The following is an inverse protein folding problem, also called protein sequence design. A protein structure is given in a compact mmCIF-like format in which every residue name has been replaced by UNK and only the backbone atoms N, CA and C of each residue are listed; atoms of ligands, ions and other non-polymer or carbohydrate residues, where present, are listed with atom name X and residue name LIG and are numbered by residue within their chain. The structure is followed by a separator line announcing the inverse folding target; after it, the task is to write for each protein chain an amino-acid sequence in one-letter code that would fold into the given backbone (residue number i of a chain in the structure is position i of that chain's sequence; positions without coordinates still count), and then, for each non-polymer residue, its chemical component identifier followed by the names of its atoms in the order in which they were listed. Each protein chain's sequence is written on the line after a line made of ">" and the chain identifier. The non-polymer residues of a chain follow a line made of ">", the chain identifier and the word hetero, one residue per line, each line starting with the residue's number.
data_IF_124619289160
#
_entry.id   IF_124619289160
#
_cell.length_a   1.000
_cell.length_b   1.000
_cell.length_c   1.000
_cell.angle_alpha   90.00
_cell.angle_beta   90.00
_cell.angle_gamma   90.00
#
_symmetry.space_group_name_H-M   'P 1'
#
loop_
_entity.id
_entity.type
_entity.pdbx_description
1 polymer ?
#
# COMPACT_ATOMS: atom_id res chain seq x y z
N UNK A 1 -25.00 28.61 0.67
CA UNK A 1 -25.46 27.58 0.54
C UNK A 1 -24.63 26.41 0.44
N UNK A 2 -25.02 25.29 1.68
CA UNK A 2 -23.94 24.29 1.44
C UNK A 2 -24.46 23.56 0.51
N UNK A 3 -23.39 23.12 -0.48
CA UNK A 3 -23.77 22.55 -1.53
C UNK A 3 -23.54 20.76 -0.92
N UNK A 4 -24.37 19.83 -1.06
CA UNK A 4 -24.60 18.80 -0.47
C UNK A 4 -23.77 18.16 -1.54
N UNK A 5 -22.58 17.85 -1.57
CA UNK A 5 -22.01 17.18 -2.33
C UNK A 5 -22.53 14.95 -1.87
N UNK A 6 -23.20 14.66 -2.16
CA UNK A 6 -23.75 13.26 -2.57
C UNK A 6 -22.52 12.41 -2.82
N UNK A 7 -22.11 11.76 -1.85
CA UNK A 7 -21.03 11.01 -1.71
C UNK A 7 -21.05 10.10 -2.69
N UNK A 8 -20.45 10.13 -3.72
CA UNK A 8 -21.02 8.60 -4.57
C UNK A 8 -19.89 7.69 -4.10
N UNK A 9 -20.34 6.79 -3.98
CA UNK A 9 -19.94 5.38 -3.60
C UNK A 9 -18.72 5.09 -4.84
N UNK A 10 -17.90 5.05 -4.08
CA UNK A 10 -16.78 4.88 -5.28
C UNK A 10 -17.02 3.08 -4.95
N UNK A 11 -17.30 2.44 -6.16
CA UNK A 11 -16.99 0.80 -6.59
C UNK A 11 -15.49 0.43 -6.71
N UNK A 12 -15.11 -0.52 -5.71
CA UNK A 12 -13.91 -1.01 -5.33
C UNK A 12 -13.90 -2.33 -6.08
N UNK A 13 -12.94 -2.77 -7.03
CA UNK A 13 -12.59 -4.09 -7.36
C UNK A 13 -12.81 -5.00 -6.04
N UNK A 14 -12.84 -6.40 -6.79
CA UNK A 14 -13.14 -7.40 -5.91
C UNK A 14 -14.76 -8.25 -5.09
N UNK A 15 -15.18 -7.74 -6.43
CA UNK A 15 -16.93 -8.00 -5.94
C UNK A 15 -17.45 -9.04 -6.76
N UNK A 16 -16.87 -9.90 -7.08
CA UNK A 16 -17.06 -11.34 -7.99
C UNK A 16 -18.51 -12.17 -7.76
N UNK A 17 -19.04 -12.13 -5.99
CA UNK A 17 -20.44 -11.90 -5.93
C UNK A 17 -21.53 -11.48 -6.34
N UNK A 18 -21.27 -10.17 -6.63
CA UNK A 18 -21.88 -8.95 -6.85
C UNK A 18 -22.19 -9.03 -9.04
N UNK A 19 -21.35 -9.28 -9.30
CA UNK A 19 -20.58 -9.46 -10.78
C UNK A 19 -21.55 -10.44 -11.08
N UNK A 20 -21.74 -11.85 -10.49
CA UNK A 20 -22.58 -12.79 -10.62
C UNK A 20 -24.27 -12.73 -10.73
N UNK A 21 -24.43 -11.83 -9.57
CA UNK A 21 -25.77 -11.36 -9.46
C UNK A 21 -26.36 -10.98 -11.12
N UNK A 22 -25.63 -9.70 -10.85
CA UNK A 22 -25.70 -9.25 -12.67
C UNK A 22 -25.79 -10.07 -13.90
N UNK A 23 -25.07 -10.81 -13.70
CA UNK A 23 -24.48 -11.62 -15.28
C UNK A 23 -24.81 -13.42 -14.34
N UNK A 24 -26.26 -13.24 -14.10
CA UNK A 24 -26.37 -15.35 -13.84
C UNK A 24 -25.95 -16.24 -14.91
N UNK A 25 -26.14 -15.58 -16.10
CA UNK A 25 -25.88 -16.82 -17.13
C UNK A 25 -24.81 -16.38 -17.36
N UNK A 26 -22.99 -16.08 -17.23
CA UNK A 26 -21.57 -15.92 -17.64
C UNK A 26 -21.17 -17.22 -17.34
N UNK A 27 -20.17 -17.65 -18.27
CA UNK A 27 -19.59 -19.19 -17.68
C UNK A 27 -18.72 -18.94 -16.95
N UNK A 28 -18.39 -20.32 -15.71
CA UNK A 28 -17.75 -20.31 -15.09
C UNK A 28 -16.47 -21.31 -15.52
N UNK A 29 -15.25 -20.92 -14.67
CA UNK A 29 -14.95 -19.92 -14.11
C UNK A 29 -14.89 -18.51 -13.79
N UNK A 30 -15.13 -18.06 -13.12
CA UNK A 30 -15.02 -16.12 -13.28
C UNK A 30 -13.41 -16.17 -12.88
N UNK A 31 -12.99 -15.15 -13.41
CA UNK A 31 -11.98 -14.47 -13.18
C UNK A 31 -11.83 -13.54 -13.03
N UNK A 32 -11.19 -12.76 -11.49
CA UNK A 32 -11.41 -11.08 -11.14
C UNK A 32 -10.03 -10.66 -11.40
N UNK A 33 -10.11 -9.73 -12.71
CA UNK A 33 -9.52 -8.60 -12.78
C UNK A 33 -9.63 -7.54 -12.46
N UNK A 34 -10.22 -7.32 -11.52
CA UNK A 34 -10.57 -6.08 -11.07
C UNK A 34 -9.50 -5.74 -9.53
N UNK A 35 -9.02 -6.19 -9.28
CA UNK A 35 -7.60 -6.43 -8.51
C UNK A 35 -6.22 -6.30 -8.84
N UNK A 36 -5.46 -5.25 -7.93
CA UNK A 36 -3.97 -5.39 -8.34
C UNK A 36 -3.08 -6.74 -7.12
N UNK A 37 -3.41 -7.72 -7.21
CA UNK A 37 -3.81 -8.60 -6.17
C UNK A 37 -2.63 -10.09 -6.94
N UNK A 38 -1.61 -10.13 -6.71
CA UNK A 38 -0.91 -11.73 -7.05
C UNK A 38 -2.07 -12.64 -7.23
N UNK A 39 -1.68 -12.93 -8.27
CA UNK A 39 -2.90 -14.71 -8.52
C UNK A 39 -2.47 -15.66 -8.16
N UNK A 40 -0.81 -16.03 -7.89
CA UNK A 40 -0.39 -16.97 -7.11
C UNK A 40 -0.13 -16.70 -5.50
N UNK A 41 -1.00 -17.02 -4.88
CA UNK A 41 -1.02 -16.85 -3.27
C UNK A 41 0.23 -17.47 -2.44
N UNK A 42 0.42 -17.28 -1.78
CA UNK A 42 1.64 -17.38 -0.42
C UNK A 42 0.85 -18.87 0.08
N UNK A 43 1.87 -20.11 0.18
CA UNK A 43 0.48 -21.38 0.57
C UNK A 43 0.51 -21.02 2.25
N UNK A 44 -0.80 -21.06 2.83
CA UNK A 44 -1.01 -20.59 3.80
C UNK A 44 -0.79 -22.17 4.98
N UNK A 45 0.47 -21.48 6.11
CA UNK A 45 1.04 -22.57 6.39
C UNK A 45 0.08 -22.77 7.86
N UNK A 46 0.22 -23.95 8.18
CA UNK A 46 -0.67 -24.56 9.63
C UNK A 46 -0.30 -23.14 10.83
N UNK A 47 -1.34 -23.31 11.16
CA UNK A 47 -1.82 -22.48 12.28
C UNK A 47 -1.91 -22.84 13.99
N UNK A 48 -1.28 -22.52 14.54
CA UNK A 48 -1.57 -23.34 16.10
C UNK A 48 -2.65 -22.80 16.23
N UNK A 49 -3.49 -22.92 17.35
CA UNK A 49 -4.88 -22.89 18.07
C UNK A 49 -4.78 -21.83 18.80
N UNK A 50 -3.27 -21.53 19.11
CA UNK A 50 -3.49 -20.32 20.23
C UNK A 50 -3.97 -18.98 19.25
N UNK A 51 -3.38 -18.83 18.24
CA UNK A 51 -3.10 -17.80 17.52
C UNK A 51 -4.47 -17.03 17.15
N UNK A 52 -5.43 -18.39 17.12
CA UNK A 52 -6.72 -18.34 16.77
C UNK A 52 -7.75 -17.71 18.11
N UNK A 53 -7.34 -17.97 19.49
CA UNK A 53 -8.06 -17.78 20.66
C UNK A 53 -7.46 -17.08 21.81
N UNK A 54 -5.91 -16.59 21.52
CA UNK A 54 -5.66 -15.87 22.59
C UNK A 54 -5.73 -13.95 21.96
N UNK A 55 -5.58 -13.54 22.57
CA UNK A 55 -4.60 -11.90 21.82
C UNK A 55 -3.27 -12.17 21.46
N UNK A 56 -3.12 -11.78 20.48
CA UNK A 56 -1.92 -11.10 20.25
C UNK A 56 -0.83 -10.27 21.46
N UNK A 57 0.35 -10.89 22.16
CA UNK A 57 1.55 -9.95 22.42
C UNK A 57 2.55 -9.25 22.09
N UNK A 58 2.92 -8.87 22.68
CA UNK A 58 4.12 -8.04 22.48
C UNK A 58 5.56 -8.64 21.69
N UNK A 59 5.63 -9.70 21.91
CA UNK A 59 6.31 -10.68 21.23
C UNK A 59 5.98 -11.08 19.72
N UNK A 60 4.85 -11.58 19.63
CA UNK A 60 4.04 -11.39 18.17
C UNK A 60 3.98 -10.00 17.48
N UNK A 61 3.76 -8.78 18.00
CA UNK A 61 4.15 -8.06 17.28
C UNK A 61 5.34 -7.47 17.03
N UNK A 62 6.54 -7.64 17.62
CA UNK A 62 7.92 -7.72 17.32
C UNK A 62 8.50 -8.23 16.69
N UNK A 63 8.11 -9.57 16.73
CA UNK A 63 8.54 -10.43 15.66
C UNK A 63 8.13 -10.45 14.29
N UNK A 64 7.33 -10.00 14.01
CA UNK A 64 7.16 -9.79 12.26
C UNK A 64 7.07 -8.12 11.93
N UNK A 65 7.44 -7.06 13.17
CA UNK A 65 7.84 -5.85 12.63
C UNK A 65 9.18 -6.12 11.93
N UNK A 66 10.40 -6.80 12.65
CA UNK A 66 11.69 -7.36 12.70
C UNK A 66 11.65 -7.64 11.61
N UNK A 67 10.83 -8.84 11.07
CA UNK A 67 10.84 -9.56 10.24
C UNK A 67 10.51 -8.69 8.84
N UNK A 68 9.26 -7.27 8.82
CA UNK A 68 9.05 -6.74 7.80
C UNK A 68 10.19 -6.11 7.33
N UNK A 69 10.99 -5.37 8.71
CA UNK A 69 12.05 -4.26 8.76
C UNK A 69 13.14 -5.27 7.89
N UNK A 70 13.74 -6.50 8.18
CA UNK A 70 14.14 -7.11 7.23
C UNK A 70 14.40 -6.98 5.89
N UNK A 71 12.93 -7.61 5.46
CA UNK A 71 12.15 -7.77 4.09
C UNK A 71 12.25 -6.96 3.60
N UNK A 72 11.98 -5.88 3.69
CA UNK A 72 12.40 -4.71 3.06
C UNK A 72 13.08 -3.69 3.27
N UNK A 73 14.29 -4.49 3.39
CA UNK A 73 15.90 -3.35 3.51
C UNK A 73 15.56 -2.08 4.32
N UNK A 74 15.18 -2.35 5.25
CA UNK A 74 14.98 -0.83 5.65
C UNK A 74 16.23 -0.73 6.75
N UNK A 75 16.50 0.65 7.32
CA UNK A 75 17.61 1.19 7.68
C UNK A 75 17.35 0.11 9.23
N UNK A 76 18.39 -0.04 10.26
CA UNK A 76 18.21 -0.92 11.47
C UNK A 76 17.35 0.07 12.21
N UNK A 77 17.63 1.74 12.21
CA UNK A 77 16.53 3.16 13.16
C UNK A 77 15.02 2.81 12.77
N UNK A 78 15.17 2.00 11.43
CA UNK A 78 13.38 3.03 10.70
C UNK A 78 12.57 1.53 12.09
N UNK A 79 11.40 2.40 12.17
CA UNK A 79 10.34 1.98 12.89
C UNK A 79 9.25 0.83 12.01
N UNK A 80 8.87 0.40 12.43
CA UNK A 80 7.63 -0.49 11.75
C UNK A 80 6.67 -0.60 12.81
N UNK A 81 5.16 -0.89 12.14
CA UNK A 81 3.90 -0.60 12.62
C UNK A 81 3.30 -2.00 11.62
N UNK A 82 3.15 -2.68 12.63
CA UNK A 82 1.92 -3.66 11.81
C UNK A 82 0.05 -2.89 11.93
N UNK A 83 -0.30 -3.28 11.17
CA UNK A 83 -2.14 -2.88 10.84
C UNK A 83 -2.78 -3.44 10.31
N UNK A 84 -3.90 -3.60 10.43
CA UNK A 84 -5.12 -4.37 9.16
C UNK A 84 -4.65 -4.00 7.69
N UNK A 85 -3.85 -3.74 6.92
CA UNK A 85 -3.69 -3.49 5.69
C UNK A 85 -3.32 -2.43 5.99
N UNK A 86 -2.69 -1.78 4.69
CA UNK A 86 -2.38 -0.26 4.28
C UNK A 86 -3.75 0.73 4.76
N UNK A 87 -4.82 0.17 4.59
CA UNK A 87 -6.24 0.98 4.37
C UNK A 87 -6.25 1.43 6.01
N UNK A 88 -5.84 0.55 7.24
CA UNK A 88 -6.40 0.99 8.53
C UNK A 88 -5.25 2.52 8.76
N UNK A 89 -3.68 2.27 8.15
CA UNK A 89 -3.17 3.56 7.86
C UNK A 89 -3.99 4.72 7.00
N UNK A 90 -4.08 4.50 6.05
CA UNK A 90 -4.84 5.70 4.99
C UNK A 90 -5.95 6.46 6.37
N UNK A 91 -6.87 5.58 7.16
CA UNK A 91 -7.83 6.05 7.76
C UNK A 91 -7.85 7.04 9.40
N UNK A 92 -6.10 6.05 9.09
CA UNK A 92 -6.17 6.88 10.68
C UNK A 92 -5.22 8.35 10.78
N UNK A 93 -4.11 8.25 8.88
CA UNK A 93 -3.28 9.68 8.80
C UNK A 93 -4.29 11.01 9.41
N UNK A 94 -5.25 11.50 8.86
CA UNK A 94 -5.74 12.10 8.83
C UNK A 94 -6.79 13.26 9.81
N UNK A 95 -6.36 12.06 10.58
CA UNK A 95 -6.63 12.17 12.05
C UNK A 95 -5.18 12.18 13.19
N UNK A 96 -4.53 11.80 12.52
CA UNK A 96 -2.99 11.77 13.60
C UNK A 96 -2.56 13.66 12.59
N UNK A 97 -2.66 13.81 11.22
CA UNK A 97 -2.35 15.03 11.27
C UNK A 97 -3.53 15.74 10.58
N UNK A 98 -4.31 16.58 11.60
CA UNK A 98 -5.81 17.24 11.13
C UNK A 98 -5.23 18.79 10.62
N UNK A 99 -6.60 19.15 10.13
CA UNK A 99 -6.43 20.76 9.43
C UNK A 99 -5.53 21.05 8.26
N UNK A 100 -5.33 19.95 7.18
CA UNK A 100 -4.19 19.91 6.25
C UNK A 100 -4.58 20.68 5.02
N UNK A 101 -3.58 21.20 4.55
CA UNK A 101 -3.49 21.34 2.89
C UNK A 101 -2.74 20.24 2.62
N UNK A 102 -3.48 19.26 1.88
CA UNK A 102 -2.86 17.82 1.27
C UNK A 102 -2.72 18.05 -0.06
N UNK A 103 -1.77 18.13 -0.69
CA UNK A 103 -1.15 17.56 -2.04
C UNK A 103 -1.69 16.31 -2.77
N UNK A 104 -1.84 15.44 -3.46
CA UNK A 104 -1.88 14.33 -3.67
C UNK A 104 -1.46 14.13 -5.03
N UNK A 105 -0.57 13.71 -5.47
CA UNK A 105 0.49 13.18 -6.56
C UNK A 105 -0.32 12.54 -7.56
N UNK A 106 -1.14 12.95 -8.37
CA UNK A 106 -1.54 12.38 -10.33
C UNK A 106 -2.92 11.73 -9.79
N UNK A 107 -3.77 11.31 -10.49
CA UNK A 107 -4.67 10.45 -10.32
C UNK A 107 -4.46 9.16 -9.28
N UNK A 108 -5.39 9.26 -8.51
CA UNK A 108 -4.45 8.03 -7.55
C UNK A 108 -5.95 7.17 -6.60
N UNK A 109 -4.87 6.34 -6.14
CA UNK A 109 -5.71 5.26 -5.05
C UNK A 109 -6.82 6.34 -4.34
N UNK A 110 -8.11 6.27 -5.14
CA UNK A 110 -9.28 7.39 -4.65
C UNK A 110 -9.14 7.09 -3.33
N UNK A 111 -9.18 6.42 -2.26
CA UNK A 111 -9.59 6.03 -0.72
C UNK A 111 -8.26 7.74 -0.20
N UNK A 112 -7.41 7.94 -0.42
CA UNK A 112 -6.40 8.78 0.08
C UNK A 112 -7.52 10.29 -0.16
N UNK A 113 -8.06 11.14 -1.16
CA UNK A 113 -8.67 11.86 -1.82
C UNK A 113 -9.88 11.98 -0.50
N UNK A 114 -10.55 10.48 -0.39
CA UNK A 114 -11.63 10.80 0.43
C UNK A 114 -11.52 10.77 1.45
N UNK A 115 -11.05 9.63 2.14
CA UNK A 115 -10.55 10.19 3.50
C UNK A 115 -9.95 11.77 4.24
N UNK A 116 -9.14 11.97 3.56
CA UNK A 116 -8.65 13.55 3.64
C UNK A 116 -9.55 14.45 3.58
N UNK A 117 -10.45 14.52 2.68
CA UNK A 117 -11.38 15.18 2.11
C UNK A 117 -12.61 15.01 2.76
N UNK A 118 -12.45 14.11 4.13
CA UNK A 118 -13.86 14.06 4.61
C UNK A 118 -13.16 14.61 6.11
N UNK A 119 -12.12 14.53 6.45
CA UNK A 119 -11.54 15.37 7.58
C UNK A 119 -11.77 16.51 6.76
N UNK A 120 -11.37 17.98 8.39
CA UNK A 120 -11.23 18.89 8.08
C UNK A 120 -9.64 19.67 7.09
N UNK A 121 -9.61 18.77 6.08
CA UNK A 121 -8.48 18.94 5.03
C UNK A 121 -8.80 19.52 3.83
N UNK A 122 -7.91 20.71 3.32
CA UNK A 122 -8.09 21.09 2.03
C UNK A 122 -7.14 19.78 1.22
N UNK A 123 -7.82 19.09 -0.03
CA UNK A 123 -7.55 18.65 -0.83
C UNK A 123 -7.03 18.79 -1.76
N UNK A 124 -5.93 19.34 -2.75
CA UNK A 124 -5.63 19.22 -4.08
C UNK A 124 -4.82 18.34 -4.42
N UNK A 125 -5.61 17.94 -5.94
CA UNK A 125 -4.35 16.51 -6.62
C UNK A 125 -3.49 17.63 -7.74
N UNK A 126 -2.59 17.08 -7.69
CA UNK A 126 -1.35 18.15 -8.57
C UNK A 126 -1.20 17.07 -9.65
N UNK A 127 -0.45 17.11 -10.38
CA UNK A 127 -0.07 16.46 -12.05
C UNK A 127 1.34 16.04 -11.63
N UNK A 128 2.13 17.02 -10.92
CA UNK A 128 3.42 16.85 -10.98
C UNK A 128 4.79 16.97 -9.49
N UNK A 129 5.79 16.45 -9.43
CA UNK A 129 6.48 16.46 -8.22
C UNK A 129 6.40 17.76 -7.91
N UNK A 130 6.86 18.40 -8.88
CA UNK A 130 7.24 19.73 -8.40
C UNK A 130 6.31 21.13 -8.07
N UNK A 131 4.96 20.78 -8.58
CA UNK A 131 3.82 20.90 -7.83
C UNK A 131 3.13 20.88 -6.30
N UNK A 132 3.75 19.37 -6.13
CA UNK A 132 3.24 18.85 -4.67
C UNK A 132 4.49 19.34 -3.70
N UNK A 133 5.83 20.19 -4.42
CA UNK A 133 7.09 20.73 -3.56
C UNK A 133 6.49 22.20 -3.03
N UNK A 134 5.32 22.34 -3.40
CA UNK A 134 4.55 23.78 -3.22
C UNK A 134 4.23 24.01 -1.58
N UNK A 135 3.73 25.27 -1.09
CA UNK A 135 3.39 25.42 0.32
C UNK A 135 1.84 23.81 0.34
N UNK A 136 1.98 22.90 0.77
CA UNK A 136 1.32 21.54 1.41
C UNK A 136 2.06 21.08 2.85
N UNK A 137 0.83 21.07 3.64
CA UNK A 137 1.61 20.49 4.87
C UNK A 137 1.39 18.80 5.13
N UNK A 138 0.83 17.79 4.25
CA UNK A 138 0.94 16.96 3.66
C UNK A 138 1.09 16.81 2.07
N UNK A 139 1.77 15.74 1.65
CA UNK A 139 2.45 15.39 0.20
C UNK A 139 1.95 14.17 0.65
N UNK A 140 1.58 13.15 -0.32
CA UNK A 140 1.10 11.79 -0.85
C UNK A 140 1.46 11.71 -2.33
N UNK A 141 2.03 10.41 -2.55
CA UNK A 141 2.60 9.89 -3.31
C UNK A 141 2.59 8.43 -3.37
N UNK A 142 1.67 7.85 -4.32
CA UNK A 142 1.58 6.81 -4.45
C UNK A 142 2.40 6.45 -5.35
N UNK A 143 3.82 5.27 -5.17
CA UNK A 143 4.72 4.61 -6.11
C UNK A 143 4.81 3.24 -5.46
N UNK A 144 4.82 2.14 -6.93
CA UNK A 144 3.96 2.47 -7.96
C UNK A 144 3.00 3.24 -7.79
N UNK A 145 2.47 4.02 -8.83
CA UNK A 145 1.16 4.27 -9.01
C UNK A 145 -0.20 3.63 -9.39
N UNK A 146 -0.88 3.43 -8.51
CA UNK A 146 -2.59 3.06 -9.08
C UNK A 146 -2.92 3.82 -9.81
N UNK A 147 -3.89 3.59 -10.77
CA UNK A 147 -3.93 2.52 -11.32
C UNK A 147 -2.61 2.42 -12.66
N UNK A 148 -2.11 3.61 -13.05
CA UNK A 148 -1.23 3.66 -14.01
C UNK A 148 -0.16 3.23 -14.09
N UNK A 149 0.47 2.31 -12.73
CA UNK A 149 2.10 2.25 -13.06
C UNK A 149 3.05 3.14 -12.65
N UNK A 150 3.02 4.63 -12.49
CA UNK A 150 3.55 5.27 -12.51
C UNK A 150 4.84 5.03 -11.89
N UNK A 151 5.92 5.08 -11.74
CA UNK A 151 7.08 5.55 -11.16
C UNK A 151 7.76 6.67 -11.17
N UNK A 152 7.68 7.16 -9.74
CA UNK A 152 8.36 8.53 -9.49
C UNK A 152 9.95 8.11 -9.15
N UNK A 153 10.61 8.74 -9.54
CA UNK A 153 12.61 8.50 -9.37
C UNK A 153 12.85 9.09 -8.32
N UNK A 154 13.90 8.07 -7.50
CA UNK A 154 13.89 7.93 -5.97
C UNK A 154 14.80 9.12 -5.42
N UNK A 155 15.83 9.67 -6.68
CA UNK A 155 16.68 10.47 -6.55
C UNK A 155 15.32 12.22 -6.37
N UNK A 156 14.09 12.20 -7.23
CA UNK A 156 12.75 13.12 -6.97
C UNK A 156 12.06 12.98 -5.36
N UNK A 157 12.09 11.58 -4.70
CA UNK A 157 11.07 11.84 -4.17
C UNK A 157 12.14 12.33 -2.89
N UNK A 158 13.56 11.68 -3.04
CA UNK A 158 14.55 12.36 -1.51
C UNK A 158 14.73 13.37 -1.49
N UNK A 159 14.34 14.20 -2.92
CA UNK A 159 14.60 15.96 -2.46
C UNK A 159 13.39 16.31 -2.59
N UNK A 160 12.09 15.53 -2.80
CA UNK A 160 10.93 16.53 -1.75
C UNK A 160 11.26 15.99 -0.46
N UNK A 161 11.30 15.00 0.38
CA UNK A 161 11.57 14.38 1.20
C UNK A 161 12.68 15.39 2.44
N UNK A 162 13.26 16.16 1.99
CA UNK A 162 14.39 16.89 2.44
C UNK A 162 13.69 17.96 2.29
N UNK A 163 13.01 18.46 1.36
CA UNK A 163 12.27 19.72 1.45
C UNK A 163 11.11 20.24 2.56
N UNK A 164 10.24 18.82 2.62
CA UNK A 164 8.99 18.82 3.39
C UNK A 164 9.89 18.45 5.06
N UNK A 165 11.01 17.91 5.31
CA UNK A 165 12.19 18.05 6.56
C UNK A 165 11.96 19.17 7.23
N UNK A 166 12.87 19.94 5.95
CA UNK A 166 13.18 21.77 6.41
C UNK A 166 11.62 22.53 6.83
N UNK A 167 10.97 22.22 6.50
CA UNK A 167 9.37 22.84 6.75
C UNK A 167 8.96 21.88 7.52
N UNK A 168 9.03 21.04 8.38
CA UNK A 168 8.41 20.27 9.10
C UNK A 168 6.77 19.90 8.26
N UNK A 169 6.64 19.33 7.41
CA UNK A 169 5.39 19.12 6.47
C UNK A 169 5.58 17.73 6.80
N UNK A 170 4.84 16.63 6.27
CA UNK A 170 4.63 15.16 6.37
C UNK A 170 4.46 14.95 4.48
N UNK A 171 5.34 13.71 4.34
CA UNK A 171 5.45 13.20 2.79
C UNK A 171 4.81 11.60 3.39
N UNK A 172 3.88 11.42 2.54
CA UNK A 172 3.06 9.79 3.04
C UNK A 172 3.57 9.11 1.80
N UNK A 173 4.31 7.79 1.40
CA UNK A 173 4.75 7.43 0.18
C UNK A 173 4.01 6.05 0.70
N UNK A 174 3.15 5.27 -0.22
CA UNK A 174 1.98 4.03 -0.67
C UNK A 174 3.19 3.47 -1.66
N UNK A 175 3.75 2.37 -0.98
CA UNK A 175 4.38 1.30 -1.78
C UNK A 175 3.78 -0.05 -1.81
N UNK A 176 2.94 -0.13 -1.46
CA UNK A 176 1.30 -1.33 -1.63
C UNK A 176 2.32 -2.34 -3.31
N UNK A 177 2.75 -1.74 -4.07
CA UNK A 177 3.43 -2.25 -5.06
C UNK A 177 4.41 -3.03 -5.48
N UNK A 178 5.70 -2.46 -4.79
CA UNK A 178 6.97 -1.63 -4.97
C UNK A 178 7.68 -3.16 -4.83
N UNK A 179 6.84 -4.30 -4.14
CA UNK A 179 7.84 -5.79 -3.67
C UNK A 179 8.86 -6.14 -5.01
N UNK A 180 8.18 -6.42 -6.07
CA UNK A 180 8.82 -6.62 -6.89
C UNK A 180 10.25 -5.88 -7.40
N UNK A 181 10.12 -4.77 -7.25
CA UNK A 181 10.52 -3.52 -7.74
C UNK A 181 11.55 -2.49 -6.40
N UNK A 182 12.23 -3.19 -5.61
CA UNK A 182 12.90 -2.71 -3.97
C UNK A 182 14.28 -1.89 -4.16
N UNK A 183 14.53 -1.17 -5.92
CA UNK A 183 15.43 -1.05 -6.13
C UNK A 183 14.92 0.88 -5.92
N UNK A 184 13.30 0.76 -6.64
CA UNK A 184 13.38 1.95 -6.36
C UNK A 184 12.61 2.49 -5.28
N UNK A 185 12.21 1.59 -3.92
CA UNK A 185 11.97 1.96 -2.62
C UNK A 185 12.17 3.85 -2.02
N UNK A 186 11.44 4.08 -1.56
CA UNK A 186 11.83 5.09 -0.69
C UNK A 186 12.44 4.49 0.72
N UNK A 187 12.47 3.42 1.08
CA UNK A 187 12.69 3.26 2.90
C UNK A 187 13.53 3.41 3.74
N UNK A 188 14.70 3.94 2.49
CA UNK A 188 15.97 4.62 3.55
C UNK A 188 15.72 6.31 3.79
N UNK A 189 14.17 6.36 3.54
CA UNK A 189 14.16 7.86 3.93
C UNK A 189 13.08 7.94 5.19
N UNK A 190 12.74 6.60 5.57
CA UNK A 190 12.01 6.88 6.90
C UNK A 190 12.76 7.23 8.36
N UNK A 191 14.47 7.52 8.03
CA UNK A 191 14.33 8.14 9.18
C UNK A 191 14.59 9.68 9.34
N UNK A 192 13.87 10.29 8.32
CA UNK A 192 13.23 11.57 8.47
C UNK A 192 11.68 11.66 9.15
N UNK A 193 11.63 12.07 10.11
CA UNK A 193 10.74 12.20 10.96
C UNK A 193 9.46 12.99 9.75
N UNK A 194 9.43 13.58 8.93
CA UNK A 194 8.56 13.65 7.73
C UNK A 194 8.40 12.59 7.02
N UNK A 195 8.47 11.68 7.43
CA UNK A 195 8.84 10.73 6.07
C UNK A 195 8.02 9.20 7.30
N UNK A 196 6.63 9.31 6.25
CA UNK A 196 5.73 7.37 6.39
C UNK A 196 5.82 6.74 5.39
N UNK A 197 6.40 5.34 4.92
CA UNK A 197 6.46 4.63 3.72
C UNK A 197 5.14 3.26 3.99
N UNK A 198 4.15 3.52 3.38
CA UNK A 198 3.18 2.20 3.86
C UNK A 198 3.29 1.25 2.69
N UNK A 199 3.40 -0.22 3.65
CA UNK A 199 3.62 -1.11 2.44
C UNK A 199 2.19 -2.01 2.29
N UNK A 200 1.85 -2.73 1.65
CA UNK A 200 0.79 -3.54 1.39
C UNK A 200 1.31 -5.30 2.01
N UNK A 201 0.97 -5.89 2.29
CA UNK A 201 1.36 -7.60 2.45
C UNK A 201 0.41 -8.24 1.69
N UNK A 202 -1.05 -8.32 1.62
CA UNK A 202 -2.05 -9.14 0.82
C UNK A 202 -1.64 -8.47 -0.58
N UNK A 203 -1.43 -7.59 -1.56
CA UNK A 203 -1.05 -7.48 -2.92
C UNK A 203 -0.14 -8.18 -3.46
N UNK A 204 1.05 -8.34 -2.84
CA UNK A 204 2.64 -9.00 -3.34
C UNK A 204 2.14 -10.77 -3.08
N UNK A 205 1.56 -10.84 -1.70
CA UNK A 205 1.71 -12.42 -1.09
C UNK A 205 0.14 -12.97 -1.62
N UNK A 206 -0.67 -12.30 -2.40
CA UNK A 206 -2.09 -12.94 -3.13
C UNK A 206 -2.78 -13.37 -1.78
N UNK A 207 -2.45 -12.54 -0.42
CA UNK A 207 -3.20 -12.67 0.80
C UNK A 207 -4.84 -11.85 0.71
N UNK A 208 -5.09 -11.02 0.17
CA UNK A 208 -5.61 -9.76 0.25
C UNK A 208 -6.45 -9.82 1.62
N UNK A 209 -7.04 -11.37 1.68
CA UNK A 209 -7.87 -11.26 2.79
C UNK A 209 -7.73 -11.46 4.40
N UNK A 210 -6.00 -11.73 4.43
CA UNK A 210 -5.55 -11.80 5.62
C UNK A 210 -5.34 -10.64 6.39
N UNK A 211 -5.75 -9.31 5.79
CA UNK A 211 -5.81 -7.83 6.20
C UNK A 211 -4.54 -7.54 6.74
N UNK A 212 -3.23 -7.27 6.41
CA UNK A 212 -1.86 -7.60 7.09
C UNK A 212 -1.18 -5.99 5.94
N UNK A 213 -0.64 -5.22 6.77
CA UNK A 213 0.57 -4.04 6.55
C UNK A 213 1.21 -3.35 7.21
N UNK A 214 1.82 -2.47 6.88
CA UNK A 214 2.97 -2.12 7.28
C UNK A 214 3.30 -0.46 7.34
N UNK A 215 3.73 0.07 8.23
CA UNK A 215 3.93 1.77 8.23
C UNK A 215 5.47 1.67 8.63
N UNK A 216 6.40 2.29 7.87
CA UNK A 216 7.81 2.40 8.43
C UNK A 216 8.04 3.45 8.68
N UNK A 217 8.56 3.72 9.36
CA UNK A 217 8.95 5.34 9.60
C UNK A 217 10.19 5.78 10.97
N UNK A 218 10.14 7.15 10.80
CA UNK A 218 10.63 7.34 12.56
C UNK A 218 9.80 6.96 13.68
N UNK A 219 10.70 7.15 14.97
CA UNK A 219 10.40 6.75 16.68
C UNK A 219 9.25 7.96 16.54
N UNK A 220 9.18 9.35 16.09
CA UNK A 220 8.01 10.29 16.33
C UNK A 220 6.66 9.30 15.63
N UNK A 221 6.71 9.40 14.18
CA UNK A 221 5.57 8.72 13.98
C UNK A 221 5.15 7.22 14.17
N UNK A 222 6.28 6.33 14.80
CA UNK A 222 5.92 4.83 15.20
C UNK A 222 5.23 5.47 16.17
N UNK A 223 5.24 6.30 17.02
CA UNK A 223 4.53 6.65 18.79
C UNK A 223 2.64 7.23 18.03
N UNK A 224 2.73 7.72 17.32
CA UNK A 224 1.71 8.30 16.66
C UNK A 224 0.74 7.44 16.32
N UNK A 225 1.38 6.46 15.07
CA UNK A 225 0.30 5.55 14.72
C UNK A 225 0.07 4.60 15.50
N UNK A 226 1.01 4.06 16.93
CA UNK A 226 0.84 2.94 17.26
C UNK A 226 -1.12 3.73 18.32
N UNK A 227 -0.35 5.16 18.70
CA UNK A 227 -2.19 5.45 19.70
C UNK A 227 -2.91 5.57 18.81
N UNK A 228 -3.19 5.60 17.81
CA UNK A 228 -4.08 5.89 16.77
C UNK A 228 -5.00 4.06 16.21
N UNK A 229 -3.88 3.67 16.00
CA UNK A 229 -4.23 2.20 15.88
C UNK A 229 -4.82 1.59 17.20
N UNK A 230 -4.18 1.91 18.28
CA UNK A 230 -4.68 1.33 20.10
C UNK A 230 -4.38 -0.17 20.07
N UNK A 231 -4.33 -0.79 20.66
CA UNK A 231 -4.18 -2.14 20.74
C UNK A 231 -4.28 -3.44 20.09
N UNK A 232 -3.67 -4.30 19.68
CA UNK A 232 -4.56 -5.64 19.26
C UNK A 232 -4.62 -4.98 17.61
N UNK A 233 -4.11 -4.21 16.97
CA UNK A 233 -4.45 -3.86 15.73
C UNK A 233 -4.05 -4.70 14.58
N UNK A 234 -3.83 -6.19 14.90
CA UNK A 234 -3.35 -6.99 13.33
C UNK A 234 -4.17 -8.62 14.46
N UNK A 235 -4.66 -9.26 13.93
CA UNK A 235 -4.79 -10.57 14.27
C UNK A 235 -4.11 -11.83 14.13
N UNK A 236 -3.98 -12.36 15.25
CA UNK A 236 -2.72 -13.26 15.95
C UNK A 236 -2.75 -14.12 14.34
N UNK A 237 -3.83 -14.69 13.81
CA UNK A 237 -3.68 -15.73 12.45
C UNK A 237 -2.58 -15.18 11.62
N UNK A 238 -3.03 -13.63 11.36
CA UNK A 238 -2.71 -12.39 10.27
C UNK A 238 -0.75 -12.30 10.81
N UNK A 239 -0.83 -12.34 12.29
CA UNK A 239 0.82 -12.20 12.68
C UNK A 239 1.48 -13.49 11.89
N UNK A 240 0.77 -14.67 12.24
CA UNK A 240 1.61 -15.70 12.41
C UNK A 240 1.79 -16.29 10.80
N UNK A 241 0.78 -15.86 10.03
CA UNK A 241 1.21 -16.54 8.38
C UNK A 241 2.16 -15.51 7.76
N UNK A 242 1.26 -14.08 8.43
CA UNK A 242 2.63 -13.15 7.83
C UNK A 242 4.01 -13.30 8.03
N UNK A 243 4.03 -13.72 9.32
CA UNK A 243 5.97 -13.93 10.22
C UNK A 243 6.69 -14.94 8.94
N UNK A 244 5.99 -16.24 8.97
CA UNK A 244 6.58 -17.10 8.05
C UNK A 244 7.00 -16.36 6.72
N UNK A 245 5.86 -15.64 5.85
CA UNK A 245 5.53 -15.06 4.76
C UNK A 245 6.80 -14.35 4.20
N UNK A 246 6.75 -13.18 5.24
CA UNK A 246 8.09 -11.92 4.85
C UNK A 246 9.61 -13.22 5.57
N UNK A 247 9.25 -14.05 5.93
CA UNK A 247 10.80 -14.70 6.45
C UNK A 247 11.05 -16.00 5.34
N UNK A 248 10.30 -15.97 4.32
CA UNK A 248 10.52 -16.49 2.62
C UNK A 248 11.14 -15.93 1.57
N UNK A 249 12.06 -15.81 1.48
CA UNK A 249 12.69 -15.20 0.20
C UNK A 249 13.00 -15.53 -0.47
N UNK A 250 12.49 -16.97 -0.92
CA UNK A 250 12.89 -17.69 -2.22
C UNK A 250 11.57 -18.23 -2.59
N UNK A 251 10.88 -18.00 -1.98
CA UNK A 251 8.82 -17.27 -2.48
C UNK A 251 9.04 -16.13 -2.97
N UNK A 252 9.37 -15.40 -3.18
CA UNK A 252 9.16 -13.89 -3.13
C UNK A 252 9.73 -13.73 -4.41
N UNK A 253 11.21 -14.24 -4.71
CA UNK A 253 12.21 -14.32 -5.70
C UNK A 253 11.26 -15.00 -6.89
N UNK A 254 10.45 -16.23 -6.52
CA UNK A 254 10.15 -16.99 -7.34
C UNK A 254 8.62 -16.17 -7.65
N UNK A 255 7.85 -15.94 -6.76
CA UNK A 255 6.74 -14.60 -7.42
C UNK A 255 6.82 -13.80 -8.40
N UNK A 256 7.98 -12.77 -7.96
CA UNK A 256 8.97 -12.20 -8.77
C UNK A 256 9.25 -12.88 -10.18
N UNK A 257 9.98 -13.49 -10.47
CA UNK A 257 9.90 -13.68 -11.76
C UNK A 257 8.77 -14.45 -12.48
N UNK A 258 7.94 -15.23 -11.90
CA UNK A 258 6.77 -15.69 -12.84
C UNK A 258 5.74 -14.47 -12.50
N UNK A 259 5.52 -13.54 -12.38
CA UNK A 259 4.93 -12.12 -12.43
C UNK A 259 5.42 -11.42 -13.68
N UNK A 260 6.71 -11.53 -13.69
CA UNK A 260 7.53 -10.82 -15.16
C UNK A 260 7.44 -11.46 -15.82
N UNK A 261 7.44 -12.81 -16.38
CA UNK A 261 6.84 -13.67 -17.46
C UNK A 261 5.46 -13.78 -17.67
N UNK A 262 4.60 -13.83 -16.75
CA UNK A 262 3.38 -13.62 -16.94
C UNK A 262 2.59 -12.57 -17.74
N UNK A 263 3.54 -11.21 -17.06
CA UNK A 263 3.40 -9.89 -17.30
C UNK A 263 3.74 -9.57 -19.15
N UNK A 264 5.05 -10.21 -19.08
CA UNK A 264 5.33 -10.12 -21.04
C UNK A 264 4.74 -11.30 -21.48
N UNK A 265 4.22 -12.44 -21.47
CA UNK A 265 3.26 -13.23 -22.46
C UNK A 265 2.16 -12.41 -22.34
N UNK A 266 1.55 -11.51 -21.14
CA UNK A 266 0.39 -10.62 -21.62
C UNK A 266 0.35 -9.56 -22.72
N UNK A 267 1.60 -9.25 -22.60
CA UNK A 267 1.65 -7.79 -23.44
C UNK A 267 2.20 -8.58 -24.87
N UNK A 268 2.67 -9.51 -24.94
CA UNK A 268 2.47 -10.57 -26.44
C UNK A 268 1.26 -10.78 -26.81
N UNK A 269 0.24 -11.57 -25.62
CA UNK A 269 -0.90 -11.48 -26.87
C UNK A 269 -1.82 -10.30 -27.20
N UNK A 270 -2.02 -9.14 -26.16
CA UNK A 270 -2.50 -7.84 -26.11
C UNK A 270 -1.56 -7.15 -27.73
N UNK A 271 -0.37 -7.54 -28.14
CA UNK A 271 0.04 -6.63 -29.30
C UNK A 271 -0.29 -7.71 -30.39
N UNK A 272 -0.70 -9.11 -30.21
CA UNK A 272 -0.83 -10.04 -31.53
C UNK A 272 -2.43 -9.53 -31.33
N UNK A 273 -3.24 -9.43 -30.79
CA UNK A 273 -4.60 -8.86 -31.28
C UNK A 273 -4.94 -7.88 -31.32
N UNK A 274 -3.90 -6.91 -31.70
CA UNK A 274 -4.01 -5.39 -32.16
C UNK A 274 -4.61 -4.39 -30.62
N UNK A 275 -4.35 -4.77 -29.95
CA UNK A 275 -4.95 -4.25 -28.50
C UNK A 275 -3.33 -3.30 -27.86
N UNK A 276 -4.02 -2.29 -28.18
CA UNK A 276 -2.40 -1.06 -27.66
C UNK A 276 -3.15 -1.53 -26.06
N UNK A 277 -2.39 -1.76 -25.43
CA UNK A 277 -1.94 -1.56 -23.99
C UNK A 277 -1.95 -0.09 -23.82
N UNK A 278 -2.32 0.63 -23.15
CA UNK A 278 -1.89 1.97 -22.35
C UNK A 278 -0.59 1.71 -22.09
N UNK A 279 0.47 3.01 -22.30
CA UNK A 279 1.39 2.90 -22.15
C UNK A 279 1.96 3.08 -20.44
N UNK A 280 1.30 1.53 -19.66
CA UNK A 280 1.89 1.58 -17.84
C UNK A 280 3.36 1.34 -18.26
N UNK A 281 4.22 2.12 -18.39
CA UNK A 281 5.49 1.94 -18.47
C UNK A 281 5.66 0.73 -17.16
N UNK A 282 5.87 -0.34 -17.45
CA UNK A 282 6.71 -1.42 -16.63
C UNK A 282 6.90 -2.16 -15.65
N UNK A 283 5.50 -2.07 -15.21
CA UNK A 283 4.48 -2.75 -13.86
C UNK A 283 3.74 -3.67 -14.30
N UNK A 284 4.32 -4.93 -14.08
CA UNK A 284 2.99 -5.86 -14.39
C UNK A 284 1.48 -5.10 -13.44
N UNK A 285 0.83 -4.96 -13.97
CA UNK A 285 -0.45 -5.02 -12.88
C UNK A 285 -0.40 -6.38 -13.33
N UNK A 286 -0.53 -7.17 -12.26
CA UNK A 286 -1.07 -8.81 -12.40
C UNK A 286 -2.48 -8.71 -11.86
#
# INVERSE_FOLDING_TARGET
>A
MRSHCISKKIAHGGRINAAQVLFPNAPAPWIDLSTGVNPCAYPIPEIVPQAWSRLPDDEAFSSIEDAARIRYNAPLQTRVVAGAGVQSFIQILPRIFPRRRVGILGFTYAEYALTWGASDSVVEIVDTIEQLDKDFDVGIIVNPNNPDGRLVEKGQIAKLAERFAQRNQQLIIDESFIDFYPQFSAVNLTLLDSVIVLRSFGKTYGLPGLRLGFALCSKHNENLLRQALGPWAVSGPALAIGLKALSDPEWINLAAVQCQQDAGRLDELLKDRKSTRLNSSHIPLS
#
